data_IF_160211568136
#
_entry.id   IF_160211568136
#
_cell.length_a   1.000
_cell.length_b   1.000
_cell.length_c   1.000
_cell.angle_alpha   90.00
_cell.angle_beta   90.00
_cell.angle_gamma   90.00
#
_symmetry.space_group_name_H-M   'P 1'
#
loop_
_entity.id
_entity.type
_entity.pdbx_description
1 polymer ?
#
# COMPACT_ATOMS: atom_id res chain seq x y z
N UNK A 1 7.97 -0.30 -28.59
CA UNK A 1 6.92 0.14 -28.37
C UNK A 1 7.33 0.76 -26.89
N UNK A 2 7.08 2.07 -27.03
CA UNK A 2 7.78 3.56 -25.61
C UNK A 2 6.02 3.56 -25.33
N UNK A 3 5.19 3.25 -25.75
CA UNK A 3 3.64 3.95 -25.66
C UNK A 3 3.37 3.31 -24.55
N UNK A 4 3.25 2.14 -24.63
CA UNK A 4 3.01 1.02 -22.91
C UNK A 4 3.35 1.04 -21.74
N UNK A 5 5.06 1.69 -21.72
CA UNK A 5 5.58 1.60 -20.40
C UNK A 5 5.42 3.08 -19.82
N UNK A 6 4.96 4.20 -20.95
CA UNK A 6 4.77 5.61 -20.64
C UNK A 6 2.96 5.39 -19.94
N UNK A 7 1.77 4.56 -20.67
CA UNK A 7 0.82 4.52 -20.12
C UNK A 7 0.85 3.97 -18.68
N UNK A 8 1.49 2.90 -18.62
CA UNK A 8 1.79 2.44 -17.29
C UNK A 8 2.43 3.37 -16.25
N UNK A 9 3.53 4.25 -16.36
CA UNK A 9 4.03 5.17 -15.37
C UNK A 9 3.07 6.20 -14.77
N UNK A 10 2.10 6.73 -16.47
CA UNK A 10 1.24 8.03 -15.96
C UNK A 10 -0.14 7.37 -15.39
N UNK A 11 -0.51 5.89 -15.26
CA UNK A 11 -1.37 5.39 -14.48
C UNK A 11 -1.25 5.29 -12.99
N UNK A 12 0.36 4.67 -12.84
CA UNK A 12 0.39 4.66 -11.18
C UNK A 12 1.07 5.66 -10.79
N UNK A 13 1.51 6.43 -11.60
CA UNK A 13 2.01 7.88 -11.31
C UNK A 13 1.06 8.55 -10.58
N UNK A 14 1.01 9.88 -12.10
CA UNK A 14 -0.04 10.93 -11.45
C UNK A 14 -1.74 10.80 -11.66
N UNK A 15 -1.74 10.24 -12.46
CA UNK A 15 -3.25 10.10 -12.77
C UNK A 15 -4.13 9.26 -11.83
N UNK A 16 -3.13 8.33 -11.05
CA UNK A 16 -4.07 7.53 -10.31
C UNK A 16 -3.43 7.43 -9.10
N UNK A 17 -2.31 6.79 -8.42
CA UNK A 17 -1.55 6.07 -7.26
C UNK A 17 -1.26 7.40 -6.12
N UNK A 18 -0.34 8.13 -7.23
CA UNK A 18 0.05 9.62 -5.98
C UNK A 18 -1.30 10.36 -5.56
N UNK A 19 -2.47 10.32 -6.57
CA UNK A 19 -3.61 11.54 -5.93
C UNK A 19 -4.62 10.41 -4.60
N UNK A 20 -4.84 8.53 -5.17
CA UNK A 20 -4.87 7.82 -4.10
C UNK A 20 -4.41 8.17 -2.56
N UNK A 21 -2.61 8.23 -2.61
CA UNK A 21 -2.26 7.58 -1.29
C UNK A 21 -2.18 8.86 -1.31
N UNK A 22 -2.52 10.16 -1.49
CA UNK A 22 -2.56 11.51 -0.87
C UNK A 22 -3.43 11.78 0.04
N UNK A 23 -5.16 11.43 -1.16
CA UNK A 23 -6.00 11.61 -0.55
C UNK A 23 -6.02 10.65 1.07
N UNK A 24 -5.72 9.35 0.71
CA UNK A 24 -5.66 8.23 2.20
C UNK A 24 -4.93 8.71 3.10
N UNK A 25 -3.86 9.21 3.17
CA UNK A 25 -2.71 10.21 3.97
C UNK A 25 -3.53 11.16 4.72
N UNK A 26 -3.97 11.99 3.60
CA UNK A 26 -4.74 13.15 4.56
C UNK A 26 -5.97 12.52 5.33
N UNK A 27 -7.25 11.65 5.12
CA UNK A 27 -8.17 11.31 5.86
C UNK A 27 -7.24 10.31 7.06
N UNK A 28 -6.30 9.62 6.96
CA UNK A 28 -5.71 8.80 8.20
C UNK A 28 -5.10 9.43 9.06
N UNK A 29 -4.22 10.56 8.99
CA UNK A 29 -3.11 10.61 9.39
C UNK A 29 -3.37 12.20 9.47
N UNK A 30 -3.51 13.16 8.88
CA UNK A 30 -3.98 14.34 8.81
C UNK A 30 -4.80 14.84 9.52
N UNK A 31 -6.39 14.34 9.21
CA UNK A 31 -7.69 14.92 9.18
C UNK A 31 -7.55 14.55 11.03
N UNK A 32 -7.36 13.36 11.45
CA UNK A 32 -7.23 13.30 12.96
C UNK A 32 -6.55 14.32 13.54
N UNK A 33 -5.51 14.44 13.38
CA UNK A 33 -4.72 15.46 13.78
C UNK A 33 -5.48 17.15 13.98
N UNK A 34 -5.68 17.13 12.75
CA UNK A 34 -6.22 18.75 12.49
C UNK A 34 -7.54 18.71 13.67
N UNK A 35 -8.73 17.44 13.59
CA UNK A 35 -9.12 17.16 14.51
C UNK A 35 -9.14 17.37 16.04
N UNK A 36 -7.94 17.07 16.45
CA UNK A 36 -7.56 17.33 17.82
C UNK A 36 -7.07 18.88 18.19
N UNK A 37 -7.16 19.34 16.99
CA UNK A 37 -6.13 20.59 17.00
C UNK A 37 -7.12 21.73 17.43
N UNK A 38 -8.34 21.21 16.86
CA UNK A 38 -9.83 21.74 16.94
C UNK A 38 -9.63 23.10 15.22
N UNK A 39 -8.80 22.58 14.66
CA UNK A 39 -8.85 23.20 13.25
C UNK A 39 -9.71 22.32 12.36
N UNK A 40 -11.04 23.29 12.00
CA UNK A 40 -11.57 22.41 10.53
C UNK A 40 -11.20 22.34 9.79
N UNK A 41 -11.81 21.61 9.11
CA UNK A 41 -11.48 20.42 7.88
C UNK A 41 -12.06 21.41 6.52
N UNK A 42 -10.79 21.67 6.10
CA UNK A 42 -11.38 22.67 4.94
C UNK A 42 -10.57 22.79 3.80
N UNK A 43 -11.17 22.98 2.47
CA UNK A 43 -10.33 22.83 1.33
C UNK A 43 -8.50 23.72 1.32
N UNK A 44 -8.33 24.05 2.54
CA UNK A 44 -7.30 24.90 2.69
C UNK A 44 -6.09 24.35 3.33
N UNK A 45 -6.55 22.85 4.48
CA UNK A 45 -6.30 22.13 4.95
C UNK A 45 -5.56 21.14 3.60
N UNK A 46 -6.47 20.69 2.90
CA UNK A 46 -6.20 19.83 2.08
C UNK A 46 -5.52 20.05 1.17
N UNK A 47 -5.29 21.49 0.58
CA UNK A 47 -4.05 21.81 -0.31
C UNK A 47 -2.85 22.03 0.77
N UNK A 48 -2.64 22.63 1.79
CA UNK A 48 -1.25 22.68 2.97
C UNK A 48 -1.08 20.81 2.35
N UNK A 49 -1.69 20.10 3.18
CA UNK A 49 -1.20 18.27 3.32
C UNK A 49 -0.46 18.33 1.84
N UNK A 50 -1.69 18.48 0.89
CA UNK A 50 -1.49 17.90 -0.69
C UNK A 50 0.41 18.67 -1.21
N UNK A 51 0.56 20.06 -0.73
CA UNK A 51 1.80 20.62 -1.08
C UNK A 51 2.70 20.03 -0.25
N UNK A 52 2.89 19.71 0.98
CA UNK A 52 3.87 18.99 1.91
C UNK A 52 4.19 17.92 1.59
N UNK A 53 3.29 17.21 1.03
CA UNK A 53 2.96 15.77 1.00
C UNK A 53 3.72 15.41 -0.21
N UNK A 54 3.74 16.31 -1.51
CA UNK A 54 3.92 16.06 -2.70
C UNK A 54 6.01 16.85 -2.68
N UNK A 55 6.06 17.89 -1.75
CA UNK A 55 7.37 18.51 -1.73
C UNK A 55 8.29 17.57 -0.65
N UNK A 56 7.75 16.75 -0.04
CA UNK A 56 8.27 15.46 0.65
C UNK A 56 9.07 14.73 -0.44
N UNK A 57 7.31 14.02 -0.96
CA UNK A 57 7.89 12.74 -1.91
C UNK A 57 8.84 13.50 -3.23
N UNK A 58 8.78 14.68 -3.94
CA UNK A 58 9.79 15.14 -4.38
C UNK A 58 11.01 15.03 -4.12
N UNK A 59 11.64 15.63 -2.84
CA UNK A 59 12.28 15.32 -2.13
C UNK A 59 13.46 14.09 -1.69
N UNK A 60 12.63 13.26 -1.37
CA UNK A 60 13.17 12.07 -1.21
C UNK A 60 13.11 11.49 -2.74
N UNK A 61 12.51 11.64 -3.64
CA UNK A 61 12.25 11.09 -5.27
C UNK A 61 13.75 11.63 -5.84
N UNK A 62 14.48 12.74 -5.47
CA UNK A 62 15.85 13.02 -6.01
C UNK A 62 17.01 12.39 -5.96
N UNK A 63 16.57 11.32 -4.79
CA UNK A 63 17.92 10.85 -4.34
C UNK A 63 17.30 9.23 -4.76
N UNK A 64 17.00 8.58 -5.32
CA UNK A 64 16.48 6.95 -5.53
C UNK A 64 17.38 6.12 -4.77
N UNK A 65 18.99 6.11 -5.61
CA UNK A 65 19.53 5.13 -5.12
C UNK A 65 19.49 5.20 -3.37
N UNK A 66 19.70 5.92 -2.82
CA UNK A 66 19.46 6.30 -1.16
C UNK A 66 17.93 5.94 -0.24
N UNK A 67 17.54 6.28 -1.06
CA UNK A 67 15.76 5.96 -1.14
C UNK A 67 15.67 4.47 -0.86
N UNK A 68 16.21 3.44 -2.26
CA UNK A 68 15.57 2.16 -1.80
C UNK A 68 16.25 1.39 -0.57
N UNK A 69 17.61 1.82 -0.19
CA UNK A 69 18.34 1.48 1.06
C UNK A 69 17.68 1.53 2.34
N UNK A 70 17.13 3.25 2.40
CA UNK A 70 16.43 3.25 3.36
C UNK A 70 15.23 2.78 3.75
N UNK A 71 13.84 3.06 2.67
CA UNK A 71 13.34 2.61 2.39
C UNK A 71 13.11 0.64 3.14
N UNK A 72 14.23 0.06 1.86
CA UNK A 72 14.25 -1.50 2.43
C UNK A 72 14.53 -1.80 3.89
N UNK A 73 15.90 -0.72 4.38
CA UNK A 73 16.36 -1.19 5.92
C UNK A 73 15.47 -0.92 6.71
N UNK A 74 14.76 0.07 6.62
CA UNK A 74 13.96 0.60 7.98
C UNK A 74 12.73 0.45 8.24
N UNK A 75 12.48 1.20 6.82
CA UNK A 75 11.16 1.43 7.01
C UNK A 75 10.41 0.19 6.43
N UNK A 76 10.37 -1.06 5.81
CA UNK A 76 9.78 -2.09 5.70
C UNK A 76 9.96 -3.00 6.80
N UNK A 77 10.91 -2.86 7.29
CA UNK A 77 10.65 -3.72 9.20
C UNK A 77 9.98 -3.26 9.95
N UNK A 78 9.47 -1.95 9.95
CA UNK A 78 9.18 -1.34 10.85
C UNK A 78 7.65 -0.72 10.62
N UNK A 79 7.36 -1.35 9.65
CA UNK A 79 5.90 -1.01 8.83
C UNK A 79 5.49 -2.92 8.85
N UNK A 80 6.13 -4.23 9.08
CA UNK A 80 5.94 -4.95 8.62
C UNK A 80 5.80 -5.48 10.68
N UNK A 81 6.46 -4.55 11.27
CA UNK A 81 6.85 -5.63 12.60
C UNK A 81 4.96 -4.52 13.52
N UNK A 82 4.75 -3.12 12.88
CA UNK A 82 3.78 -2.40 13.25
C UNK A 82 2.44 -3.38 12.68
N UNK A 83 2.49 -3.81 11.62
CA UNK A 83 1.18 -4.38 10.98
C UNK A 83 0.92 -6.18 11.89
N UNK A 84 2.32 -6.58 12.21
CA UNK A 84 1.83 -7.71 13.04
C UNK A 84 1.67 -7.53 15.02
N UNK A 85 1.97 -5.85 15.21
CA UNK A 85 1.84 -5.82 15.97
C UNK A 85 -0.37 -5.54 16.49
N UNK A 86 -0.04 -4.80 15.31
CA UNK A 86 -1.53 -4.29 15.09
C UNK A 86 -2.43 -5.83 14.83
N UNK A 87 -2.14 -6.68 14.15
CA UNK A 87 -2.45 -7.77 13.79
C UNK A 87 -2.64 -9.08 15.55
N UNK A 88 -1.53 -8.28 15.75
CA UNK A 88 -1.72 -9.27 17.03
C UNK A 88 -2.33 -9.00 18.30
N UNK A 89 -2.38 -7.60 18.25
CA UNK A 89 -3.46 -6.86 19.16
C UNK A 89 -4.94 -7.52 19.05
N UNK A 90 -5.34 -6.94 17.64
CA UNK A 90 -6.53 -7.50 17.08
C UNK A 90 -7.22 -8.63 17.55
N UNK A 91 -6.12 -9.72 17.18
CA UNK A 91 -6.68 -11.15 17.64
C UNK A 91 -6.65 -11.40 19.41
N UNK A 92 -5.51 -11.08 19.75
CA UNK A 92 -5.67 -11.32 21.48
C UNK A 92 -7.06 -10.24 22.17
N UNK A 93 -7.55 -9.07 21.15
CA UNK A 93 -8.25 -8.18 21.93
C UNK A 93 -9.82 -8.26 21.44
N UNK A 94 -9.67 -8.99 20.37
CA UNK A 94 -11.01 -8.86 19.82
C UNK A 94 -11.42 -10.53 19.57
N UNK A 95 -12.65 -11.21 19.93
CA UNK A 95 -13.19 -12.91 19.81
C UNK A 95 -13.35 -12.97 18.29
N UNK A 96 -13.09 -13.97 18.13
CA UNK A 96 -13.84 -14.46 16.60
C UNK A 96 -15.25 -14.90 16.49
N UNK A 97 -16.12 -13.74 16.63
CA UNK A 97 -17.80 -14.01 16.39
C UNK A 97 -17.66 -14.25 14.87
N UNK A 98 -18.67 -15.36 14.55
CA UNK A 98 -18.65 -15.74 13.38
C UNK A 98 -20.26 -15.01 13.28
N UNK A 99 -19.92 -14.38 12.01
CA UNK A 99 -21.02 -13.34 11.46
C UNK A 99 -21.15 -13.91 9.80
N UNK A 100 -22.00 -13.78 9.39
CA UNK A 100 -22.31 -14.04 8.20
C UNK A 100 -22.21 -13.75 6.80
N UNK A 101 -21.84 -13.79 5.75
CA UNK A 101 -21.34 -13.26 4.80
C UNK A 101 -21.84 -11.87 4.19
N UNK A 102 -21.62 -11.13 3.90
CA UNK A 102 -22.52 -10.06 3.69
C UNK A 102 -22.18 -9.42 2.19
N UNK A 103 -23.00 -9.63 1.39
CA UNK A 103 -22.94 -9.20 -0.29
C UNK A 103 -21.73 -8.04 -0.61
N UNK A 104 -21.41 -8.36 -1.59
CA UNK A 104 -21.55 -9.57 -3.14
C UNK A 104 -20.71 -10.15 -2.39
N UNK A 105 -19.99 -10.80 -0.67
CA UNK A 105 -19.36 -11.91 -0.84
C UNK A 105 -20.27 -13.21 -0.70
N UNK A 106 -21.09 -12.89 -0.12
CA UNK A 106 -22.40 -14.17 0.46
C UNK A 106 -22.21 -14.87 -0.52
N UNK A 107 -22.54 -14.36 -2.04
CA UNK A 107 -23.35 -14.96 -3.14
C UNK A 107 -22.01 -15.37 -4.11
N UNK A 108 -20.77 -14.67 -4.32
CA UNK A 108 -19.66 -15.06 -5.09
C UNK A 108 -18.39 -14.55 -4.60
N UNK A 109 -17.85 -15.30 -3.61
CA UNK A 109 -16.48 -14.67 -2.58
C UNK A 109 -15.68 -14.95 -3.43
N UNK A 110 -15.38 -16.13 -4.14
CA UNK A 110 -14.23 -16.18 -5.15
C UNK A 110 -13.94 -15.14 -5.82
N UNK A 111 -15.07 -14.82 -6.97
CA UNK A 111 -14.68 -13.47 -7.92
C UNK A 111 -14.92 -12.76 -7.62
N UNK A 112 -15.23 -12.29 -6.27
CA UNK A 112 -15.38 -10.75 -5.35
C UNK A 112 -14.07 -10.81 -5.18
N UNK A 113 -13.48 -11.48 -4.80
CA UNK A 113 -12.11 -11.75 -3.62
C UNK A 113 -10.83 -11.70 -4.79
N UNK A 114 -11.23 -11.94 -6.24
CA UNK A 114 -10.10 -11.98 -6.87
C UNK A 114 -9.92 -10.92 -7.86
N UNK A 115 -11.30 -10.24 -7.72
CA UNK A 115 -11.32 -8.59 -8.32
C UNK A 115 -10.70 -7.74 -7.78
N UNK A 116 -11.26 -7.70 -6.25
CA UNK A 116 -10.46 -6.99 -5.27
C UNK A 116 -9.21 -6.89 -5.61
N UNK A 117 -8.23 -8.27 -5.18
CA UNK A 117 -7.25 -8.43 -5.86
C UNK A 117 -6.52 -8.17 -6.71
N UNK A 118 -7.48 -8.32 -7.80
CA UNK A 118 -6.45 -7.71 -9.09
C UNK A 118 -6.73 -6.31 -8.55
N UNK A 119 -7.84 -5.43 -8.75
CA UNK A 119 -7.63 -3.97 -8.22
C UNK A 119 -6.55 -3.14 -6.80
N UNK A 120 -5.77 -4.07 -6.58
CA UNK A 120 -4.54 -4.13 -5.98
C UNK A 120 -3.22 -2.98 -6.73
N UNK A 121 -3.51 -3.69 -7.97
CA UNK A 121 -2.55 -3.47 -8.93
C UNK A 121 -1.19 -4.17 -8.79
N UNK A 122 -1.24 -4.53 -7.89
CA UNK A 122 0.52 -5.12 -7.60
C UNK A 122 1.14 -5.96 -8.56
N UNK A 123 0.66 -6.05 -9.59
CA UNK A 123 1.20 -7.06 -10.72
C UNK A 123 1.60 -5.87 -11.73
N UNK A 124 1.14 -4.43 -11.58
CA UNK A 124 1.60 -3.23 -12.50
C UNK A 124 3.17 -2.80 -11.48
N UNK A 125 2.48 -2.28 -10.26
CA UNK A 125 3.99 -2.13 -9.20
C UNK A 125 5.31 -3.23 -9.25
N UNK A 126 4.82 -4.27 -9.25
CA UNK A 126 5.91 -5.59 -9.25
C UNK A 126 6.59 -5.36 -10.73
N UNK A 127 6.03 -5.18 -12.19
CA UNK A 127 6.59 -4.76 -13.47
C UNK A 127 7.47 -3.40 -13.16
N UNK A 128 7.33 -2.22 -12.71
CA UNK A 128 7.84 -1.11 -12.37
C UNK A 128 8.85 -1.23 -11.53
N UNK A 129 8.82 -1.95 -10.10
CA UNK A 129 9.72 -1.92 -9.25
C UNK A 129 10.86 -3.23 -9.62
N UNK A 130 10.23 -4.10 -10.73
CA UNK A 130 11.06 -5.16 -11.61
C UNK A 130 12.46 -4.32 -11.57
N UNK A 131 12.22 -2.82 -12.56
CA UNK A 131 13.40 -2.80 -13.23
C UNK A 131 14.61 -2.09 -12.15
N UNK A 132 13.85 -1.81 -11.02
CA UNK A 132 14.67 -1.34 -9.58
C UNK A 132 15.45 -2.11 -8.92
N UNK A 133 15.09 -3.30 -8.85
CA UNK A 133 15.75 -4.46 -8.71
C UNK A 133 16.80 -4.82 -9.37
N UNK A 134 17.01 -4.94 -10.35
CA UNK A 134 17.46 -5.45 -11.77
C UNK A 134 18.85 -4.43 -11.42
N UNK A 135 18.60 -3.37 -11.39
CA UNK A 135 19.52 -2.29 -11.32
C UNK A 135 20.18 -2.33 -9.81
N UNK A 136 19.64 -2.39 -8.74
CA UNK A 136 20.42 -2.40 -7.35
C UNK A 136 21.02 -3.49 -7.85
N UNK A 137 20.66 -4.95 -8.28
CA UNK A 137 21.29 -6.00 -7.92
C UNK A 137 22.30 -5.77 -9.30
N UNK A 138 22.87 -5.14 -10.06
CA UNK A 138 23.78 -4.91 -10.94
C UNK A 138 24.72 -4.18 -10.19
N UNK A 139 24.02 -2.84 -9.28
CA UNK A 139 25.37 -1.91 -8.65
C UNK A 139 25.84 -2.46 -7.70
N UNK A 140 25.25 -4.00 -7.22
CA UNK A 140 25.95 -4.88 -6.06
C UNK A 140 26.64 -5.75 -6.82
N UNK A 141 27.39 -5.71 -7.97
CA UNK A 141 28.55 -6.54 -9.00
C UNK A 141 27.58 -7.86 -9.31
N UNK A 142 25.80 -8.26 -9.50
CA UNK A 142 25.68 -9.32 -10.19
C UNK A 142 25.62 -8.76 -11.94
N UNK A 143 26.96 -9.25 -12.87
CA UNK A 143 26.99 -8.81 -14.23
C UNK A 143 26.39 -9.85 -14.86
N UNK A 144 26.55 -11.17 -14.31
CA UNK A 144 26.01 -12.15 -15.59
C UNK A 144 24.73 -12.68 -15.47
N UNK A 145 23.66 -12.86 -16.70
CA UNK A 145 22.40 -13.17 -17.09
C UNK A 145 21.89 -13.86 -16.07
N UNK A 146 22.46 -14.75 -15.87
CA UNK A 146 21.72 -15.97 -14.67
C UNK A 146 22.03 -15.94 -13.55
N UNK A 147 22.92 -14.97 -12.77
CA UNK A 147 22.91 -14.18 -11.58
C UNK A 147 21.79 -13.27 -11.22
N UNK A 148 21.43 -12.38 -12.65
CA UNK A 148 20.65 -11.61 -11.77
C UNK A 148 18.95 -12.05 -12.34
N UNK A 149 19.15 -13.19 -13.28
CA UNK A 149 17.67 -13.88 -13.28
C UNK A 149 17.38 -14.77 -11.76
N UNK A 150 18.11 -15.20 -11.31
CA UNK A 150 18.20 -16.05 -10.10
C UNK A 150 18.02 -15.14 -8.97
N UNK A 151 18.62 -14.03 -9.21
CA UNK A 151 18.56 -12.86 -7.84
C UNK A 151 17.24 -12.58 -7.82
N UNK A 152 16.67 -11.83 -9.31
CA UNK A 152 15.51 -11.17 -9.28
C UNK A 152 13.85 -12.27 -9.00
N UNK A 153 14.13 -13.57 -9.43
CA UNK A 153 13.25 -14.61 -9.13
C UNK A 153 13.25 -14.76 -7.45
N UNK A 154 14.35 -14.85 -7.01
CA UNK A 154 14.35 -15.00 -5.58
C UNK A 154 14.05 -14.12 -4.52
N UNK A 155 14.89 -12.98 -5.00
CA UNK A 155 14.09 -11.39 -3.89
C UNK A 155 12.16 -11.54 -4.01
N UNK A 156 12.35 -11.68 -5.68
CA UNK A 156 10.68 -11.63 -5.91
C UNK A 156 9.64 -12.76 -5.10
N UNK A 157 10.36 -13.84 -5.13
CA UNK A 157 9.49 -14.99 -4.26
C UNK A 157 9.85 -14.46 -2.66
N UNK A 158 10.62 -14.24 -2.46
CA UNK A 158 10.77 -13.56 -0.93
C UNK A 158 9.35 -12.42 -0.54
N UNK A 159 9.81 -11.36 -1.90
CA UNK A 159 8.45 -10.69 -1.17
C UNK A 159 7.00 -10.85 -1.65
N UNK A 160 6.95 -11.45 -2.56
CA UNK A 160 5.55 -12.20 -2.56
C UNK A 160 4.78 -12.97 -1.32
N UNK A 161 5.92 -14.05 -1.05
CA UNK A 161 5.61 -14.87 0.08
C UNK A 161 5.57 -13.82 1.70
N UNK A 162 5.84 -12.66 1.62
CA UNK A 162 5.74 -11.60 3.04
C UNK A 162 4.76 -10.76 2.30
N UNK A 163 4.69 -10.44 1.18
CA UNK A 163 3.16 -9.71 1.05
C UNK A 163 2.06 -10.75 1.04
N UNK A 164 2.07 -11.70 0.46
CA UNK A 164 1.02 -12.99 0.59
C UNK A 164 0.89 -13.15 2.45
N UNK A 165 1.82 -13.01 3.33
CA UNK A 165 1.67 -13.17 4.49
C UNK A 165 0.88 -11.61 5.14
N UNK A 166 1.58 -10.95 5.16
CA UNK A 166 0.53 -9.36 5.01
C UNK A 166 -1.14 -9.29 4.68
N UNK A 167 -1.25 -10.01 3.62
CA UNK A 167 -2.71 -9.70 3.03
C UNK A 167 -3.41 -10.98 3.82
N UNK A 168 -2.60 -11.74 4.07
CA UNK A 168 -3.76 -12.98 5.17
C UNK A 168 -3.99 -12.36 6.55
N UNK A 169 -3.06 -12.01 6.86
CA UNK A 169 -3.06 -10.81 8.55
C UNK A 169 -4.02 -10.10 8.26
N UNK A 170 -3.85 -8.88 7.35
CA UNK A 170 -5.26 -8.15 7.14
C UNK A 170 -6.46 -8.60 6.93
N UNK A 171 -6.29 -9.19 6.10
CA UNK A 171 -7.82 -10.46 5.83
C UNK A 171 -8.54 -10.55 7.48
N UNK A 172 -7.57 -11.11 8.16
CA UNK A 172 -7.98 -12.31 9.53
C UNK A 172 -8.47 -10.65 10.34
N UNK A 173 -7.32 -9.10 10.08
CA UNK A 173 -7.73 -8.04 10.70
C UNK A 173 -9.40 -7.88 10.77
N UNK A 174 -9.61 -7.67 9.43
CA UNK A 174 -10.88 -7.15 8.42
C UNK A 174 -12.29 -8.02 9.06
N UNK A 175 -12.05 -9.34 9.57
CA UNK A 175 -12.96 -10.19 9.80
C UNK A 175 -13.10 -10.06 11.20
N UNK A 176 -12.45 -9.82 12.31
CA UNK A 176 -12.61 -9.49 13.56
C UNK A 176 -13.29 -7.91 14.17
N UNK A 177 -12.41 -7.09 13.56
CA UNK A 177 -12.85 -5.54 13.29
C UNK A 177 -14.11 -5.11 12.51
N UNK A 178 -14.71 -6.17 11.76
CA UNK A 178 -16.30 -6.12 11.27
C UNK A 178 -17.46 -5.68 12.29
N UNK A 179 -18.13 -4.55 12.34
CA UNK A 179 -19.27 -4.16 13.11
C UNK A 179 -18.62 -3.41 14.41
N UNK A 180 -17.33 -2.93 14.92
CA UNK A 180 -16.61 -2.26 15.80
C UNK A 180 -16.55 -1.09 14.60
N UNK A 181 -16.10 -0.72 13.77
CA UNK A 181 -16.70 0.25 12.81
C UNK A 181 -17.74 0.57 12.47
N UNK A 182 -19.09 0.99 13.19
CA UNK A 182 -19.73 1.58 12.36
C UNK A 182 -19.36 3.05 11.42
N UNK A 183 -19.55 2.96 10.25
CA UNK A 183 -19.53 3.60 9.22
C UNK A 183 -20.53 4.46 9.58
N UNK A 184 -20.30 5.74 9.89
CA UNK A 184 -21.54 6.64 10.14
C UNK A 184 -21.88 7.51 8.58
N UNK A 185 -22.85 6.42 7.76
CA UNK A 185 -23.10 6.44 6.02
C UNK A 185 -23.98 8.38 6.53
N UNK A 186 -24.37 8.44 7.04
CA UNK A 186 -24.60 10.01 7.29
C UNK A 186 -24.17 11.10 6.36
N UNK A 187 -23.19 10.94 6.08
CA UNK A 187 -22.29 12.38 5.34
C UNK A 187 -21.81 11.59 3.29
N UNK A 188 -22.97 10.23 3.19
CA UNK A 188 -23.20 9.87 1.85
C UNK A 188 -24.28 10.44 0.79
N UNK A 189 -23.81 11.83 1.09
CA UNK A 189 -24.22 12.49 -0.24
C UNK A 189 -23.67 13.03 -1.16
N UNK A 190 -24.01 12.61 -2.80
CA UNK A 190 -24.06 13.07 -3.72
C UNK A 190 -22.38 12.33 -4.49
#
# INVERSE_FOLDING_TARGET
GTVMPLAVYLAIGPLYAIARVTTVAYELATRPVFELLGIQDSRLALLVHVTVFMGVSFSIARSPSRLADRVGRWLTPALLALLALLCGVTIAMSPSVEREAVEPYASDPLANGLTQGYLTMDVLAATVFGIVVITSLRERGLTSPRALVRGTVLSGGIAAVLLGLVYVGLAVLGTRTRGQITVDTKDGTA
#
